data_IF_124401594152
#
_entry.id   IF_124401594152
#
_cell.length_a   1.000
_cell.length_b   1.000
_cell.length_c   1.000
_cell.angle_alpha   90.00
_cell.angle_beta   90.00
_cell.angle_gamma   90.00
#
_symmetry.space_group_name_H-M   'P 1'
#
loop_
_entity.id
_entity.type
_entity.pdbx_description
1 polymer ?
#
# COMPACT_ATOMS: atom_id res chain seq x y z
N UNK A 1 -18.65 15.21 14.33
CA UNK A 1 -17.36 14.80 14.05
C UNK A 1 -16.21 15.32 14.38
N UNK A 2 -15.22 14.47 14.76
CA UNK A 2 -13.51 15.00 15.00
C UNK A 2 -13.22 15.31 13.93
N UNK A 3 -13.10 16.52 13.28
CA UNK A 3 -12.16 16.59 12.38
C UNK A 3 -10.86 17.60 12.64
N UNK A 4 -9.82 16.96 11.14
CA UNK A 4 -8.40 17.38 11.66
C UNK A 4 -7.78 17.93 10.06
N UNK A 5 -8.68 19.29 9.61
CA UNK A 5 -8.50 19.83 8.80
C UNK A 5 -7.27 20.82 8.78
N UNK A 6 -6.31 20.63 7.67
CA UNK A 6 -5.19 21.10 7.94
C UNK A 6 -4.86 21.55 6.41
N UNK A 7 -3.82 23.03 6.50
CA UNK A 7 -3.14 23.47 5.44
C UNK A 7 -1.88 23.54 4.81
N UNK A 8 -1.36 23.14 3.73
CA UNK A 8 -0.13 23.10 3.37
C UNK A 8 0.37 24.80 3.53
N UNK A 9 1.47 24.72 4.40
CA UNK A 9 2.95 26.11 4.40
C UNK A 9 3.07 27.02 2.80
N UNK A 10 3.06 27.50 1.90
CA UNK A 10 3.63 28.13 1.38
C UNK A 10 4.93 27.62 1.28
N UNK A 11 5.57 27.07 -0.23
CA UNK A 11 7.00 26.75 -0.23
C UNK A 11 7.54 25.55 0.37
N UNK A 12 6.61 24.49 1.37
CA UNK A 12 6.76 23.77 2.32
C UNK A 12 5.99 22.56 2.01
N UNK A 13 6.45 21.49 2.12
CA UNK A 13 5.52 20.27 2.40
C UNK A 13 5.20 20.07 4.05
N UNK A 14 5.11 21.01 4.50
CA UNK A 14 4.68 20.95 5.69
C UNK A 14 3.51 21.15 5.51
N UNK A 15 2.36 20.31 6.51
CA UNK A 15 1.24 20.57 6.63
C UNK A 15 1.12 20.90 8.16
N UNK A 16 0.09 21.74 8.53
CA UNK A 16 -0.44 22.51 9.68
C UNK A 16 -1.94 22.75 9.71
N UNK A 17 -2.02 22.97 11.32
CA UNK A 17 -3.62 23.17 11.15
C UNK A 17 -4.26 23.99 10.71
N UNK A 18 -5.08 24.17 9.64
CA UNK A 18 -5.84 25.41 9.02
C UNK A 18 -6.31 26.25 10.11
N UNK A 19 -6.39 27.73 9.65
CA UNK A 19 -6.80 28.61 10.31
C UNK A 19 -7.80 28.16 10.35
N UNK A 20 -8.81 28.93 11.66
CA UNK A 20 -9.98 29.01 12.00
C UNK A 20 -11.30 28.74 11.04
N UNK A 21 -11.11 30.40 10.27
CA UNK A 21 -11.67 31.07 9.38
C UNK A 21 -11.65 30.10 7.70
N UNK A 22 -10.60 29.41 7.61
CA UNK A 22 -10.32 28.23 6.81
C UNK A 22 -10.95 27.01 6.82
N UNK A 23 -11.21 26.92 8.39
CA UNK A 23 -11.37 25.70 8.42
C UNK A 23 -13.32 26.01 8.50
N UNK A 24 -13.86 26.85 8.48
CA UNK A 24 -15.31 27.07 8.76
C UNK A 24 -15.78 27.46 6.71
N UNK A 25 -14.78 27.90 6.40
CA UNK A 25 -14.99 27.80 4.53
C UNK A 25 -15.02 26.45 4.14
N UNK A 26 -13.96 25.80 4.80
CA UNK A 26 -13.73 24.30 4.00
C UNK A 26 -15.13 23.04 4.54
N UNK A 27 -15.59 23.71 5.63
CA UNK A 27 -16.74 23.19 6.34
C UNK A 27 -17.99 23.36 5.61
N UNK A 28 -18.37 24.45 5.40
CA UNK A 28 -18.81 25.06 4.60
C UNK A 28 -19.58 24.58 2.97
N UNK A 29 -18.39 24.45 2.32
CA UNK A 29 -18.01 23.34 1.09
C UNK A 29 -18.37 22.40 1.45
N UNK A 30 -17.84 21.52 2.68
CA UNK A 30 -18.37 19.69 2.63
C UNK A 30 -19.52 19.74 3.24
N UNK A 31 -20.27 20.72 3.21
CA UNK A 31 -21.49 20.78 4.11
C UNK A 31 -22.72 20.71 2.84
N UNK A 32 -22.19 20.92 1.53
CA UNK A 32 -23.37 21.00 0.12
C UNK A 32 -23.37 19.52 -0.14
N UNK A 33 -24.48 19.28 -0.84
CA UNK A 33 -24.59 17.72 -1.44
C UNK A 33 -23.45 17.33 -2.35
N UNK A 34 -22.97 16.50 -2.30
CA UNK A 34 -22.09 15.83 -2.75
C UNK A 34 -22.75 15.43 -4.32
N UNK A 35 -22.51 16.23 -5.37
CA UNK A 35 -23.11 15.86 -6.78
C UNK A 35 -21.45 15.77 -7.32
N UNK A 36 -21.20 15.02 -8.37
CA UNK A 36 -20.00 15.53 -9.73
C UNK A 36 -21.26 15.94 -11.03
N UNK A 37 -20.59 16.92 -11.19
CA UNK A 37 -19.24 17.91 -10.82
C UNK A 37 -19.39 18.65 -9.50
N UNK A 38 -18.22 18.79 -8.72
CA UNK A 38 -17.98 19.23 -7.76
C UNK A 38 -17.61 20.94 -7.83
N UNK A 39 -19.17 21.59 -7.36
CA UNK A 39 -19.36 22.91 -7.74
C UNK A 39 -18.27 23.52 -6.28
N UNK A 40 -17.48 24.63 -6.68
CA UNK A 40 -16.92 25.97 -5.82
C UNK A 40 -17.61 26.24 -4.86
N UNK A 41 -16.98 26.61 -3.83
CA UNK A 41 -17.77 27.76 -2.72
C UNK A 41 -17.27 28.88 -2.30
N UNK A 42 -17.99 29.56 -2.11
CA UNK A 42 -17.78 31.01 -2.17
C UNK A 42 -18.40 31.28 -0.49
N UNK A 43 -17.54 31.54 0.56
CA UNK A 43 -17.62 31.85 1.82
C UNK A 43 -17.48 33.38 2.61
N UNK A 44 -18.64 33.62 2.43
CA UNK A 44 -18.38 35.26 3.10
C UNK A 44 -17.78 36.17 2.41
N UNK A 45 -17.69 36.03 0.67
CA UNK A 45 -17.10 36.59 -0.38
C UNK A 45 -15.23 36.68 0.02
N UNK A 46 -14.86 35.83 0.74
CA UNK A 46 -13.67 35.61 1.46
C UNK A 46 -12.91 34.36 0.53
N UNK A 47 -13.68 33.00 1.25
CA UNK A 47 -13.26 32.19 0.66
C UNK A 47 -13.68 31.41 -0.43
N UNK A 48 -12.74 30.85 -1.63
CA UNK A 48 -13.17 30.47 -2.52
C UNK A 48 -12.62 28.75 -2.08
N UNK A 49 -13.76 27.80 -2.08
CA UNK A 49 -13.06 26.28 -1.80
C UNK A 49 -13.53 25.33 -2.74
N UNK A 50 -12.77 24.92 -4.06
CA UNK A 50 -13.22 24.24 -4.39
C UNK A 50 -11.96 23.11 -5.00
N UNK A 51 -12.35 21.91 -5.30
CA UNK A 51 -11.54 20.69 -6.16
C UNK A 51 -11.43 21.13 -7.52
N UNK A 52 -9.58 21.10 -7.89
CA UNK A 52 -8.84 21.18 -9.43
C UNK A 52 -9.90 20.08 -9.88
N UNK A 53 -10.34 20.76 -11.50
CA UNK A 53 -10.99 20.03 -12.49
C UNK A 53 -12.49 19.96 -11.70
N UNK A 54 -12.98 20.02 -10.97
CA UNK A 54 -14.22 19.78 -10.20
C UNK A 54 -14.44 18.64 -9.87
N UNK A 55 -13.46 17.72 -9.50
CA UNK A 55 -12.92 16.24 -9.72
C UNK A 55 -13.21 15.63 -7.63
N UNK A 56 -13.76 15.45 -7.57
CA UNK A 56 -13.78 14.64 -6.65
C UNK A 56 -12.82 13.69 -5.91
N UNK A 57 -11.58 12.94 -6.73
CA UNK A 57 -10.05 12.45 -6.67
C UNK A 57 -9.37 13.77 -6.94
N UNK A 58 -9.50 14.98 -7.11
CA UNK A 58 -8.40 15.84 -7.35
C UNK A 58 -7.94 16.46 -5.88
N UNK A 59 -7.12 17.11 -5.59
CA UNK A 59 -6.92 18.26 -4.50
C UNK A 59 -7.81 18.95 -4.32
N UNK A 60 -7.84 19.41 -2.97
CA UNK A 60 -9.19 20.48 -2.67
C UNK A 60 -8.05 21.96 -2.25
N UNK A 61 -8.48 22.54 -2.70
CA UNK A 61 -8.26 24.41 -3.00
C UNK A 61 -8.85 25.01 -1.75
N UNK A 62 -8.06 25.86 -0.96
CA UNK A 62 -8.93 27.17 -1.21
C UNK A 62 -8.00 28.44 -1.59
N UNK A 63 -8.90 29.78 -1.75
CA UNK A 63 -8.24 30.52 -2.43
C UNK A 63 -8.78 32.04 -1.75
N UNK A 64 -7.86 32.91 -0.94
CA UNK A 64 -8.28 33.96 -0.47
C UNK A 64 -8.51 35.29 -1.45
N UNK A 65 -10.00 35.51 -1.38
CA UNK A 65 -10.69 36.77 -2.28
C UNK A 65 -9.46 37.98 -2.40
N UNK A 66 -9.21 38.45 -1.09
CA UNK A 66 -8.54 39.80 -0.76
C UNK A 66 -7.00 39.73 -0.91
N UNK A 67 -6.15 38.40 -1.24
CA UNK A 67 -4.52 38.41 -1.47
C UNK A 67 -4.69 37.76 -2.91
N UNK A 68 -6.04 36.67 -3.17
CA UNK A 68 -5.65 36.09 -4.54
C UNK A 68 -4.87 34.30 -4.14
N UNK A 69 -4.35 34.58 -3.04
CA UNK A 69 -3.29 33.52 -2.47
C UNK A 69 -4.28 31.94 -2.38
N UNK A 70 -3.60 31.07 -3.40
CA UNK A 70 -4.03 29.56 -3.12
C UNK A 70 -3.50 28.37 -2.53
N UNK A 71 -3.75 27.81 -1.45
CA UNK A 71 -3.42 27.00 -0.71
C UNK A 71 -3.89 25.79 -0.63
N UNK A 72 -3.30 24.78 -0.68
CA UNK A 72 -3.99 23.02 -0.20
C UNK A 72 -4.69 22.84 0.72
N UNK A 73 -5.23 22.52 1.10
CA UNK A 73 -6.25 21.98 2.44
C UNK A 73 -7.00 20.91 2.28
N UNK A 74 -7.17 20.51 3.30
CA UNK A 74 -7.75 18.93 3.21
C UNK A 74 -8.09 18.61 4.76
N UNK A 75 -9.19 18.11 5.49
CA UNK A 75 -9.56 16.83 6.49
C UNK A 75 -9.11 15.84 6.13
N UNK A 76 -8.09 15.39 7.11
CA UNK A 76 -6.94 14.44 7.60
C UNK A 76 -7.85 13.11 8.13
N UNK A 77 -9.22 13.57 9.01
CA UNK A 77 -9.91 12.87 9.83
C UNK A 77 -11.02 12.10 8.98
N UNK A 78 -11.13 12.59 7.67
CA UNK A 78 -12.33 12.45 6.13
C UNK A 78 -11.48 11.71 5.41
N UNK A 79 -10.27 10.85 5.81
CA UNK A 79 -9.97 9.82 4.80
C UNK A 79 -10.51 8.35 4.91
N UNK A 80 -10.89 8.03 4.55
CA UNK A 80 -11.20 6.36 4.63
C UNK A 80 -10.65 5.32 3.48
N UNK A 81 -10.60 4.01 4.05
CA UNK A 81 -10.25 3.15 2.81
C UNK A 81 -11.40 1.56 3.01
N UNK A 82 -11.87 1.38 1.97
CA UNK A 82 -12.55 0.39 1.75
C UNK A 82 -11.76 -0.83 2.02
N UNK A 83 -13.18 -1.51 2.98
CA UNK A 83 -12.10 -2.94 3.38
C UNK A 83 -13.21 -4.21 2.92
N UNK A 84 -13.14 -4.96 1.83
CA UNK A 84 -13.85 -5.91 1.43
C UNK A 84 -13.49 -7.01 2.05
N UNK A 85 -12.68 -7.33 3.13
CA UNK A 85 -12.44 -8.65 3.82
C UNK A 85 -12.62 -7.87 5.28
N UNK A 86 -13.40 -6.86 5.81
CA UNK A 86 -13.97 -6.92 7.09
C UNK A 86 -15.59 -6.77 7.36
N UNK A 87 -16.17 -6.94 8.40
CA UNK A 87 -17.27 -7.48 8.37
C UNK A 87 -17.94 -6.74 9.65
N UNK A 88 -18.73 -5.46 9.22
CA UNK A 88 -19.48 -5.36 7.94
C UNK A 88 -18.32 -4.99 6.87
N UNK A 89 -18.70 -5.46 5.49
CA UNK A 89 -17.75 -4.58 4.55
C UNK A 89 -18.21 -3.54 4.12
N UNK A 90 -17.18 -2.49 4.03
CA UNK A 90 -17.75 -0.58 4.87
C UNK A 90 -16.15 0.10 4.35
N UNK A 91 -16.41 1.49 4.58
CA UNK A 91 -15.49 2.63 4.51
C UNK A 91 -14.90 2.65 5.88
N UNK A 92 -13.54 2.70 6.15
CA UNK A 92 -12.88 2.36 7.60
C UNK A 92 -12.21 3.98 7.69
N UNK A 93 -12.40 4.51 8.92
CA UNK A 93 -10.80 5.55 8.84
C UNK A 93 -9.83 4.90 8.30
N UNK A 94 -8.74 5.74 7.91
CA UNK A 94 -7.62 5.61 7.21
C UNK A 94 -6.49 5.68 8.06
N UNK A 95 -5.41 4.62 8.69
CA UNK A 95 -4.32 4.83 9.36
C UNK A 95 -3.54 6.29 9.38
N UNK A 96 -2.81 6.56 10.59
CA UNK A 96 -2.02 8.26 10.03
C UNK A 96 -1.05 8.15 8.99
N UNK A 97 -0.71 6.66 8.48
CA UNK A 97 0.53 6.54 7.43
C UNK A 97 -0.32 6.79 6.15
N UNK A 98 -1.31 6.06 6.32
CA UNK A 98 -2.26 5.99 5.09
C UNK A 98 -2.76 7.41 4.41
N UNK A 99 -3.16 8.17 5.44
CA UNK A 99 -3.49 9.52 5.37
C UNK A 99 -2.76 10.19 4.92
N UNK A 100 -1.53 10.20 5.45
CA UNK A 100 -0.47 10.29 5.23
C UNK A 100 0.57 10.68 3.65
N UNK A 101 0.37 9.36 3.43
CA UNK A 101 0.91 9.13 1.57
C UNK A 101 -0.33 9.36 1.08
N UNK A 102 -1.54 9.05 1.22
CA UNK A 102 -2.64 9.86 0.37
C UNK A 102 -2.72 11.41 0.40
N UNK A 103 -2.33 11.77 1.23
CA UNK A 103 -1.74 13.54 1.17
C UNK A 103 -0.87 13.75 0.22
N UNK A 104 0.09 13.26 0.37
CA UNK A 104 1.58 13.18 -0.61
C UNK A 104 1.07 12.74 -1.92
N UNK A 105 0.10 11.59 -2.07
CA UNK A 105 0.14 11.29 -3.65
C UNK A 105 -1.27 12.50 -4.25
N UNK A 106 -2.07 12.80 -3.52
CA UNK A 106 -3.07 13.55 -3.89
C UNK A 106 -2.67 14.89 -4.66
N UNK A 107 -2.08 15.60 -3.61
CA UNK A 107 -1.46 16.95 -3.58
C UNK A 107 0.41 16.94 -4.27
N UNK A 108 0.71 15.46 -5.01
CA UNK A 108 1.95 15.80 -5.61
C UNK A 108 1.17 16.32 -7.25
N UNK A 109 2.00 17.58 -7.63
CA UNK A 109 1.99 18.46 -8.59
C UNK A 109 2.67 17.75 -10.24
N UNK A 110 3.55 16.58 -9.85
CA UNK A 110 3.26 16.11 -11.15
C UNK A 110 2.37 14.70 -11.08
N UNK A 111 1.26 14.56 -10.30
CA UNK A 111 -0.08 13.74 -10.68
C UNK A 111 0.49 12.62 -10.96
N UNK A 112 1.52 11.60 -10.25
CA UNK A 112 1.76 10.61 -10.76
C UNK A 112 1.12 9.08 -10.81
N UNK A 113 0.85 8.29 -12.10
CA UNK A 113 0.43 7.17 -11.86
C UNK A 113 0.00 6.35 -10.57
N UNK A 114 1.33 5.99 -9.94
CA UNK A 114 1.29 5.22 -8.96
C UNK A 114 2.81 5.92 -7.98
N UNK A 115 2.71 5.80 -6.66
CA UNK A 115 4.26 5.85 -5.93
C UNK A 115 4.04 5.25 -4.57
N UNK A 116 5.31 4.49 -4.36
CA UNK A 116 5.73 3.64 -3.13
C UNK A 116 5.76 4.07 -2.19
N UNK A 117 5.21 3.49 -1.10
CA UNK A 117 5.41 4.25 -0.19
C UNK A 117 6.31 3.08 1.01
N UNK A 118 6.83 3.49 2.18
CA UNK A 118 7.94 2.95 2.84
C UNK A 118 7.79 3.17 4.57
N UNK A 119 7.39 2.68 5.70
CA UNK A 119 8.43 3.52 6.84
C UNK A 119 9.62 3.27 6.97
N UNK A 120 10.42 4.39 7.86
CA UNK A 120 11.95 4.44 8.20
C UNK A 120 12.37 3.69 8.25
N UNK A 121 13.40 2.53 7.89
CA UNK A 121 13.82 1.70 8.28
C UNK A 121 13.40 -0.23 7.58
N UNK A 122 12.08 0.43 6.52
CA UNK A 122 11.99 -0.73 6.30
C UNK A 122 12.74 -1.18 4.85
N UNK A 123 12.78 -2.41 4.73
CA UNK A 123 14.27 -3.47 3.60
C UNK A 123 13.31 -3.08 2.38
N UNK A 124 14.35 -2.25 1.51
CA UNK A 124 13.88 -2.59 0.08
C UNK A 124 13.88 -3.31 -0.63
N UNK A 125 14.10 -4.61 -0.10
CA UNK A 125 13.89 -6.14 -0.52
C UNK A 125 12.21 -6.55 -0.91
N UNK A 126 11.39 -5.93 -0.13
CA UNK A 126 9.92 -6.00 -0.25
C UNK A 126 9.43 -5.34 -1.45
N UNK A 127 9.85 -4.58 -2.10
CA UNK A 127 9.51 -3.92 -3.52
C UNK A 127 9.05 -5.48 -4.51
N UNK A 128 7.48 -5.58 -4.94
CA UNK A 128 7.41 -6.22 -5.47
C UNK A 128 8.23 -6.64 -7.17
N UNK A 129 8.96 -7.59 -7.90
CA UNK A 129 9.44 -7.68 -9.00
C UNK A 129 8.82 -6.45 -9.77
N UNK A 130 9.34 -5.49 -10.49
CA UNK A 130 9.00 -4.22 -11.39
C UNK A 130 8.76 -3.07 -10.32
N UNK A 131 9.04 -3.18 -9.31
CA UNK A 131 9.23 -1.41 -8.51
C UNK A 131 10.67 -0.95 -8.87
N UNK A 132 10.98 -0.20 -9.02
CA UNK A 132 12.80 0.20 -9.25
C UNK A 132 12.63 0.83 -7.91
N UNK A 133 13.61 0.42 -6.56
CA UNK A 133 14.01 1.26 -5.70
C UNK A 133 14.15 2.32 -5.28
N UNK A 134 14.17 3.28 -6.60
CA UNK A 134 14.65 4.32 -7.32
C UNK A 134 13.33 5.30 -6.60
N UNK A 135 12.41 4.89 -6.43
CA UNK A 135 11.04 5.51 -6.32
C UNK A 135 10.05 5.85 -5.51
N UNK A 136 10.74 4.98 -3.79
CA UNK A 136 10.30 5.09 -3.06
C UNK A 136 10.14 5.89 -2.41
N UNK A 137 9.03 6.40 -1.34
CA UNK A 137 8.68 7.98 -0.85
C UNK A 137 8.61 6.78 0.86
N UNK A 138 10.07 7.59 1.59
CA UNK A 138 9.82 7.61 2.68
C UNK A 138 8.79 8.01 3.64
N UNK A 139 7.96 7.28 5.05
CA UNK A 139 6.68 7.89 5.49
C UNK A 139 7.21 9.03 6.53
N UNK A 140 7.12 9.49 6.40
CA UNK A 140 7.97 10.73 7.49
C UNK A 140 6.73 10.97 8.67
N UNK A 141 6.68 9.76 9.43
CA UNK A 141 6.19 9.97 10.85
C UNK A 141 6.74 9.42 11.76
N UNK A 142 6.73 9.77 12.96
CA UNK A 142 7.58 9.15 14.18
C UNK A 142 6.88 7.83 14.70
N UNK A 143 7.97 7.16 15.31
CA UNK A 143 7.12 5.72 16.30
C UNK A 143 6.51 5.19 15.15
N UNK A 144 6.27 4.99 13.50
CA UNK A 144 5.87 4.04 13.10
C UNK A 144 6.73 2.29 12.72
N UNK A 145 6.37 1.35 12.72
CA UNK A 145 6.84 -0.38 12.81
C UNK A 145 7.85 0.09 11.55
N UNK A 146 9.45 -0.64 11.13
CA UNK A 146 9.55 -1.13 10.13
C UNK A 146 8.81 -2.19 9.35
N UNK A 147 9.14 -2.10 8.01
CA UNK A 147 8.50 -3.45 7.27
C UNK A 147 6.68 -2.54 6.97
N UNK A 148 6.16 -1.19 7.24
CA UNK A 148 5.40 -0.84 6.57
C UNK A 148 5.71 -0.37 4.62
N UNK A 149 5.22 -1.39 4.04
CA UNK A 149 5.29 -1.05 2.42
C UNK A 149 3.64 -0.87 1.74
N UNK A 150 3.70 -0.25 0.45
CA UNK A 150 2.38 -0.48 0.23
C UNK A 150 2.42 0.85 -0.95
N UNK A 151 1.68 0.47 -2.29
CA UNK A 151 1.82 1.77 -3.30
C UNK A 151 0.38 2.46 -3.32
N UNK A 152 0.17 3.78 -3.61
CA UNK A 152 -0.79 4.23 -3.57
C UNK A 152 -0.42 4.59 -6.08
N UNK A 153 -2.10 4.11 -6.30
CA UNK A 153 -2.30 4.48 -7.75
C UNK A 153 -3.29 5.14 -7.88
N UNK A 154 -3.72 5.70 -8.97
CA UNK A 154 -4.30 6.09 -9.80
C UNK A 154 -5.25 5.32 -10.85
N UNK A 155 -6.47 4.83 -10.78
CA UNK A 155 -6.76 4.67 -12.61
C UNK A 155 -6.90 5.46 -13.37
N UNK A 156 -7.57 5.18 -14.43
CA UNK A 156 -8.47 6.38 -16.11
C UNK A 156 -8.95 7.09 -15.00
N UNK A 157 -9.97 6.54 -14.72
CA UNK A 157 -11.05 7.14 -14.49
C UNK A 157 -10.94 8.51 -12.98
N UNK A 158 -9.37 8.43 -12.22
CA UNK A 158 -9.08 8.86 -11.15
C UNK A 158 -9.52 8.52 -10.16
N UNK A 159 -9.77 7.32 -9.87
CA UNK A 159 -9.99 6.58 -8.40
C UNK A 159 -8.83 6.48 -7.57
N UNK A 160 -8.56 6.21 -6.63
CA UNK A 160 -7.45 6.33 -6.05
C UNK A 160 -7.66 5.42 -5.24
N UNK A 161 -6.58 3.76 -5.63
CA UNK A 161 -6.02 2.79 -4.43
C UNK A 161 -5.18 2.64 -3.63
N UNK A 162 -5.00 1.84 -2.74
CA UNK A 162 -4.67 1.55 -1.91
C UNK A 162 -3.92 0.18 -1.78
N UNK A 163 -2.56 0.11 -2.13
CA UNK A 163 -2.32 -1.45 -2.29
C UNK A 163 -1.14 -2.02 -1.01
N UNK A 164 -2.23 -2.72 -0.51
CA UNK A 164 -1.42 -3.88 0.58
C UNK A 164 0.19 -4.30 -0.08
N UNK A 165 0.56 -4.63 1.09
CA UNK A 165 2.44 -4.99 0.63
C UNK A 165 1.70 -6.97 1.27
N UNK A 166 0.70 -7.03 0.87
CA UNK A 166 0.46 -8.63 0.94
C UNK A 166 0.85 -9.57 0.36
N UNK A 167 0.46 -11.08 0.54
CA UNK A 167 0.92 -11.94 -1.29
C UNK A 167 0.31 -11.62 -2.00
N UNK A 168 -0.77 -11.22 -1.96
CA UNK A 168 -2.09 -10.80 -2.93
C UNK A 168 -1.72 -9.79 -3.53
N UNK A 169 -1.30 -8.55 -3.37
CA UNK A 169 -0.98 -7.30 -3.33
C UNK A 169 -2.66 -6.51 -3.49
N UNK A 170 -3.40 -6.97 -2.40
CA UNK A 170 -4.53 -6.69 -2.07
C UNK A 170 -4.81 -5.00 -2.37
N UNK A 171 -5.87 -4.76 -3.68
CA UNK A 171 -5.65 -3.18 -4.14
C UNK A 171 -7.02 -3.14 -3.38
N UNK A 172 -7.50 -1.70 -2.01
CA UNK A 172 -8.73 -1.42 -1.79
C UNK A 172 -8.54 0.65 -2.25
N UNK A 173 -10.11 0.50 -2.05
CA UNK A 173 -10.21 2.41 -2.41
C UNK A 173 -10.07 2.85 -1.30
N UNK A 174 -9.56 3.90 -1.44
CA UNK A 174 -9.26 5.18 -0.39
C UNK A 174 -9.64 6.52 -1.00
N UNK A 175 -10.69 6.98 -0.25
CA UNK A 175 -10.88 8.42 -0.90
C UNK A 175 -11.48 8.96 0.51
N UNK A 176 -10.90 10.97 0.51
CA UNK A 176 -11.50 11.84 1.22
C UNK A 176 -12.74 12.66 1.09
N UNK A 177 -13.58 11.72 -0.11
CA UNK A 177 -14.94 12.37 -0.59
C UNK A 177 -16.08 11.75 -0.18
N UNK A 178 -16.90 12.12 0.66
CA UNK A 178 -18.34 11.41 1.14
C UNK A 178 -19.05 10.69 -0.16
N UNK A 179 -19.70 11.10 -0.99
CA UNK A 179 -20.53 11.36 -2.49
C UNK A 179 -19.66 9.95 -2.82
N UNK A 180 -18.41 10.29 -3.59
CA UNK A 180 -17.72 8.94 -4.35
C UNK A 180 -17.32 8.20 -3.02
N UNK A 181 -17.79 7.67 -1.90
CA UNK A 181 -17.70 6.54 -0.76
C UNK A 181 -18.99 6.24 -1.25
N UNK A 182 -19.90 7.07 -1.31
CA UNK A 182 -21.36 6.24 -0.79
C UNK A 182 -21.89 5.91 -2.42
N UNK A 183 -21.49 6.57 -3.09
CA UNK A 183 -21.77 6.07 -4.89
C UNK A 183 -20.74 4.81 -5.01
N UNK A 184 -19.63 4.32 -4.53
CA UNK A 184 -19.18 3.48 -4.59
C UNK A 184 -19.62 2.28 -3.63
N UNK A 185 -19.90 2.56 -2.41
CA UNK A 185 -20.66 1.55 -1.47
C UNK A 185 -21.76 1.06 -1.92
N UNK A 186 -22.76 1.96 -2.64
CA UNK A 186 -24.29 1.81 -3.33
C UNK A 186 -23.57 0.80 -4.80
N UNK A 187 -22.69 1.41 -5.65
CA UNK A 187 -22.39 -0.21 -6.55
C UNK A 187 -21.68 -1.51 -6.05
N UNK A 188 -20.87 -1.59 -5.23
CA UNK A 188 -20.38 -2.18 -4.43
C UNK A 188 -21.81 -3.54 -3.86
N UNK A 189 -22.78 -2.84 -2.87
CA UNK A 189 -23.86 -3.31 -2.96
C UNK A 189 -24.85 -4.30 -4.02
N UNK A 190 -24.94 -3.20 -5.08
CA UNK A 190 -25.36 -3.65 -5.98
C UNK A 190 -24.67 -5.13 -7.03
N UNK A 191 -23.67 -5.30 -7.01
CA UNK A 191 -22.78 -6.45 -7.54
C UNK A 191 -22.66 -7.45 -6.83
N UNK A 192 -22.64 -6.97 -5.33
CA UNK A 192 -22.30 -8.14 -4.27
C UNK A 192 -23.64 -8.87 -3.86
N UNK A 193 -25.18 -8.46 -3.94
CA UNK A 193 -26.11 -8.46 -3.06
C UNK A 193 -27.51 -9.35 -4.34
N UNK A 194 -26.70 -9.07 -5.78
CA UNK A 194 -27.67 -10.04 -6.63
C UNK A 194 -26.59 -11.56 -7.07
N UNK A 195 -27.31 -12.60 -6.44
CA UNK A 195 -27.00 -13.98 -6.14
C UNK A 195 -26.97 -14.51 -7.46
N UNK A 196 -27.81 -13.91 -8.80
CA UNK A 196 -27.58 -13.91 -10.34
C UNK A 196 -26.47 -13.88 -10.71
N UNK A 197 -25.87 -12.72 -10.12
CA UNK A 197 -24.46 -12.08 -10.74
C UNK A 197 -22.79 -12.61 -10.03
N UNK A 198 -23.00 -14.29 -9.55
CA UNK A 198 -22.11 -15.08 -9.38
C UNK A 198 -20.70 -14.97 -9.86
N UNK A 199 -20.07 -14.51 -10.57
CA UNK A 199 -18.40 -14.55 -10.91
C UNK A 199 -18.52 -15.95 -10.29
N UNK A 200 -18.43 -17.30 -11.13
CA UNK A 200 -17.90 -18.39 -10.33
C UNK A 200 -16.67 -18.40 -11.15
N UNK A 201 -15.98 -18.80 -10.12
CA UNK A 201 -14.22 -18.75 -10.28
C UNK A 201 -14.08 -19.87 -11.36
N UNK A 202 -13.76 -19.98 -12.52
CA UNK A 202 -13.24 -20.94 -13.25
C UNK A 202 -12.88 -22.32 -13.16
N UNK A 203 -13.58 -22.84 -12.93
CA UNK A 203 -12.71 -24.18 -12.77
C UNK A 203 -11.67 -24.91 -12.66
N UNK A 204 -11.07 -24.85 -11.92
CA UNK A 204 -9.54 -25.36 -12.22
C UNK A 204 -9.18 -26.02 -13.46
N UNK A 205 -8.96 -25.78 -14.49
CA UNK A 205 -8.57 -26.29 -15.42
C UNK A 205 -7.76 -27.54 -14.90
N UNK A 206 -8.43 -29.14 -15.63
CA UNK A 206 -7.79 -29.93 -15.43
C UNK A 206 -6.58 -30.42 -16.90
N UNK A 207 -5.99 -31.74 -16.64
CA UNK A 207 -4.52 -31.44 -17.55
C UNK A 207 -4.80 -31.83 -19.31
N UNK A 208 -4.54 -30.55 -19.98
CA UNK A 208 -4.78 -30.48 -21.43
C UNK A 208 -3.93 -31.79 -22.09
N UNK A 209 -4.47 -32.50 -23.26
CA UNK A 209 -4.20 -33.63 -23.50
C UNK A 209 -3.35 -33.13 -25.13
N UNK A 210 -2.30 -33.82 -25.41
CA UNK A 210 -1.82 -33.35 -26.56
C UNK A 210 -2.55 -33.23 -27.78
N UNK A 211 -1.98 -32.35 -28.40
CA UNK A 211 -2.35 -32.07 -29.88
C UNK A 211 -1.39 -31.17 -30.42
N UNK A 212 -0.40 -32.38 -31.62
CA UNK A 212 -0.18 -32.22 -33.02
C UNK A 212 0.51 -31.00 -33.39
N UNK A 213 1.87 -31.27 -34.09
CA UNK A 213 2.45 -30.88 -34.84
C UNK A 213 1.97 -30.07 -36.01
N UNK A 214 2.40 -28.57 -36.04
CA UNK A 214 2.00 -27.92 -37.89
C UNK A 214 3.12 -26.80 -37.62
N UNK A 215 3.46 -26.80 -38.96
CA UNK A 215 4.72 -25.84 -38.65
C UNK A 215 4.57 -24.31 -39.70
N UNK A 216 4.84 -23.59 -38.72
CA UNK A 216 4.75 -22.04 -39.11
C UNK A 216 6.61 -21.46 -38.85
N UNK A 217 6.94 -20.94 -40.56
CA UNK A 217 7.75 -20.26 -40.31
C UNK A 217 8.19 -19.31 -39.69
N UNK A 218 9.25 -18.89 -39.17
CA UNK A 218 9.43 -17.45 -38.49
C UNK A 218 10.05 -16.74 -39.79
N UNK A 219 9.92 -15.40 -39.01
CA UNK A 219 10.86 -14.63 -39.91
C UNK A 219 12.31 -14.44 -39.44
N UNK A 220 13.37 -14.10 -39.76
CA UNK A 220 14.50 -13.77 -39.33
C UNK A 220 14.72 -12.16 -38.87
N UNK A 221 15.37 -12.23 -37.50
CA UNK A 221 16.14 -10.57 -37.23
C UNK A 221 17.75 -10.93 -37.10
N UNK A 222 18.32 -9.46 -37.53
CA UNK A 222 19.75 -9.93 -37.62
C UNK A 222 20.09 -9.79 -36.33
N UNK A 223 21.63 -10.22 -36.01
CA UNK A 223 22.50 -10.02 -34.90
C UNK A 223 23.23 -8.50 -34.88
N UNK A 224 22.95 -8.23 -33.92
CA UNK A 224 24.44 -7.71 -33.28
C UNK A 224 24.94 -7.66 -31.69
N UNK A 225 26.01 -8.07 -32.20
CA UNK A 225 27.02 -8.82 -30.96
C UNK A 225 26.97 -7.53 -30.44
N UNK A 226 27.64 -7.18 -29.32
CA UNK A 226 29.05 -6.58 -28.45
C UNK A 226 28.98 -6.97 -26.81
N UNK A 227 30.27 -7.39 -26.59
CA UNK A 227 30.72 -7.88 -25.23
C UNK A 227 30.53 -7.40 -24.20
N UNK A 228 30.12 -7.85 -23.14
CA UNK A 228 30.73 -7.39 -21.72
C UNK A 228 31.06 -8.80 -21.10
N UNK A 229 32.43 -7.94 -20.41
CA UNK A 229 33.75 -9.28 -19.83
C UNK A 229 32.98 -10.17 -18.68
N UNK A 230 33.65 -10.99 -18.54
CA UNK A 230 33.27 -12.16 -17.54
C UNK A 230 33.75 -11.92 -15.90
N UNK A 231 33.58 -11.12 -15.34
CA UNK A 231 34.28 -11.46 -13.65
C UNK A 231 33.71 -12.88 -13.07
N UNK A 232 34.99 -13.50 -12.41
CA UNK A 232 34.71 -14.51 -11.75
C UNK A 232 33.71 -14.36 -10.03
N UNK A 233 32.50 -14.88 -10.40
CA UNK A 233 31.82 -15.10 -8.97
C UNK A 233 32.49 -15.49 -8.34
N UNK A 234 32.93 -15.56 -6.72
CA UNK A 234 33.68 -16.25 -5.62
C UNK A 234 32.70 -17.65 -5.53
N UNK A 235 32.95 -18.79 -6.07
CA UNK A 235 32.86 -20.11 -5.55
C UNK A 235 32.39 -20.09 -3.80
N UNK A 236 31.56 -20.34 -3.52
CA UNK A 236 30.86 -20.45 -2.31
C UNK A 236 30.42 -21.93 -2.07
N UNK A 237 31.80 -22.06 -0.96
CA UNK A 237 32.26 -23.96 -0.82
C UNK A 237 30.65 -24.53 0.11
N UNK A 238 30.97 -25.72 -0.10
CA UNK A 238 29.76 -26.76 -0.15
C UNK A 238 28.72 -26.32 1.31
N UNK A 239 27.78 -26.24 1.39
CA UNK A 239 26.26 -26.50 2.33
C UNK A 239 26.31 -27.47 3.46
N UNK A 240 26.80 -26.87 4.27
CA UNK A 240 26.39 -26.90 5.70
C UNK A 240 24.99 -27.12 5.63
N UNK A 241 24.30 -27.94 6.14
CA UNK A 241 22.77 -28.07 6.63
C UNK A 241 23.01 -28.19 7.91
N UNK A 242 22.24 -26.32 8.04
CA UNK A 242 22.10 -26.32 9.24
C UNK A 242 20.64 -27.15 9.70
N UNK A 243 21.19 -28.11 10.78
CA UNK A 243 20.29 -28.88 11.18
C UNK A 243 19.27 -28.48 12.58
N UNK A 244 17.79 -28.78 12.89
CA UNK A 244 17.27 -28.18 13.91
C UNK A 244 18.07 -29.09 15.49
N UNK A 245 17.88 -28.18 16.46
CA UNK A 245 17.96 -28.48 17.80
C UNK A 245 17.21 -30.26 17.97
N UNK A 246 17.82 -30.82 18.58
CA UNK A 246 17.12 -32.40 18.70
C UNK A 246 15.88 -32.17 19.77
N UNK A 247 14.63 -32.24 19.82
CA UNK A 247 13.73 -31.87 21.12
C UNK A 247 12.75 -30.43 20.43
N UNK A 248 13.38 -30.11 19.70
CA UNK A 248 12.43 -28.68 19.08
C UNK A 248 10.78 -29.09 18.54
N UNK A 249 10.00 -28.94 19.43
CA UNK A 249 8.08 -29.09 18.61
C UNK A 249 7.58 -28.07 18.65
N UNK A 250 6.72 -27.48 17.80
CA UNK A 250 5.83 -27.22 17.31
C UNK A 250 4.75 -26.95 18.43
N UNK A 251 4.28 -25.81 19.18
CA UNK A 251 3.02 -25.46 20.37
C UNK A 251 2.16 -24.05 19.42
N UNK A 252 1.20 -25.12 18.83
CA UNK A 252 -0.43 -23.74 18.44
C UNK A 252 -0.39 -23.04 19.60
N UNK A 253 -0.39 -21.59 19.05
CA UNK A 253 -0.43 -20.73 20.52
C UNK A 253 -1.82 -18.89 19.96
N UNK A 254 -2.47 -18.94 20.46
CA UNK A 254 -3.59 -18.18 20.44
C UNK A 254 -2.78 -16.96 21.17
N UNK A 255 -1.63 -16.06 21.69
CA UNK A 255 -1.13 -15.29 22.37
C UNK A 255 -0.30 -14.59 20.94
N UNK A 256 -0.78 -13.63 20.45
CA UNK A 256 -0.66 -13.00 19.25
C UNK A 256 1.03 -12.58 19.74
N UNK A 257 1.41 -12.23 20.62
CA UNK A 257 3.07 -11.80 20.84
C UNK A 257 3.99 -12.62 20.46
N UNK A 258 3.72 -14.42 20.95
CA UNK A 258 4.22 -15.24 20.80
C UNK A 258 3.81 -16.54 19.46
N UNK A 259 3.27 -15.60 18.82
CA UNK A 259 2.66 -16.40 17.27
C UNK A 259 4.04 -15.91 16.38
N UNK A 260 4.49 -17.67 15.71
CA UNK A 260 5.41 -17.10 14.61
C UNK A 260 5.11 -16.14 13.26
N UNK A 261 5.85 -15.10 13.25
CA UNK A 261 5.63 -14.22 12.06
C UNK A 261 5.21 -14.66 10.91
N UNK A 262 5.60 -15.86 10.65
CA UNK A 262 5.34 -16.58 9.05
C UNK A 262 4.00 -17.06 9.46
N UNK A 263 3.39 -17.73 9.99
CA UNK A 263 2.25 -18.68 10.24
C UNK A 263 1.28 -17.97 10.96
N UNK A 264 1.44 -17.17 11.63
CA UNK A 264 0.04 -16.43 12.86
C UNK A 264 -0.34 -17.56 13.50
N UNK A 265 0.15 -18.85 13.55
CA UNK A 265 -0.35 -19.76 13.85
C UNK A 265 -0.10 -20.73 15.20
N UNK A 266 1.74 -20.77 15.27
CA UNK A 266 2.53 -21.65 16.07
C UNK A 266 3.49 -20.39 16.86
N UNK A 267 3.28 -21.23 18.11
CA UNK A 267 4.71 -20.35 18.87
C UNK A 267 5.92 -20.12 17.85
N UNK A 268 6.35 -19.03 18.21
CA UNK A 268 7.88 -18.89 17.74
C UNK A 268 9.11 -19.37 18.51
N UNK A 269 9.70 -20.42 18.42
CA UNK A 269 10.42 -21.56 18.92
C UNK A 269 12.31 -21.37 19.00
N UNK A 270 12.26 -20.49 17.64
CA UNK A 270 13.80 -20.69 17.31
C UNK A 270 14.37 -19.08 17.47
N UNK A 271 16.01 -18.59 18.44
CA UNK A 271 16.62 -17.93 17.84
C UNK A 271 17.59 -18.30 17.47
N UNK A 272 17.59 -17.29 16.31
CA UNK A 272 18.92 -16.84 15.23
C UNK A 272 20.13 -16.45 15.87
N UNK A 273 21.48 -16.95 15.61
CA UNK A 273 22.29 -17.11 15.72
C UNK A 273 23.06 -16.09 14.53
N UNK A 274 24.11 -14.50 14.57
CA UNK A 274 24.07 -14.35 15.78
C UNK A 274 23.27 -12.61 16.08
N UNK A 275 21.74 -12.93 15.42
CA UNK A 275 21.15 -11.72 15.92
C UNK A 275 20.59 -11.58 16.58
N UNK A 276 20.27 -13.15 17.14
CA UNK A 276 19.48 -13.35 18.81
C UNK A 276 17.81 -12.57 18.11
N UNK A 277 17.36 -13.08 16.98
CA UNK A 277 16.10 -12.67 17.02
C UNK A 277 15.47 -13.90 17.05
N UNK A 278 13.99 -14.13 17.82
CA UNK A 278 12.80 -15.49 18.09
C UNK A 278 11.84 -15.14 17.97
N UNK A 279 11.53 -14.97 16.39
CA UNK A 279 10.29 -14.80 15.41
C UNK A 279 9.49 -15.87 14.74
N UNK A 280 10.54 -16.97 14.63
CA UNK A 280 9.99 -18.11 13.61
C UNK A 280 10.09 -19.19 14.33
N UNK A 281 8.71 -20.38 14.03
CA UNK A 281 8.44 -21.68 14.49
C UNK A 281 9.70 -22.77 13.93
N UNK A 282 9.73 -23.72 14.40
CA UNK A 282 10.80 -24.64 13.44
C UNK A 282 10.06 -25.37 11.98
N UNK A 283 9.17 -25.61 11.85
CA UNK A 283 8.48 -25.46 10.47
C UNK A 283 7.97 -25.00 9.61
N UNK A 284 8.30 -23.35 10.18
CA UNK A 284 8.57 -22.34 8.96
C UNK A 284 9.82 -22.12 8.64
N UNK A 285 10.63 -22.53 9.74
CA UNK A 285 12.10 -22.02 9.35
C UNK A 285 12.62 -23.30 7.92
N UNK A 286 11.94 -24.43 8.62
CA UNK A 286 12.70 -25.61 7.31
C UNK A 286 12.00 -25.08 5.95
N UNK A 287 11.67 -23.99 5.48
CA UNK A 287 10.61 -23.85 4.56
C UNK A 287 11.27 -22.34 4.00
N UNK A 288 12.65 -21.94 4.63
CA UNK A 288 13.37 -20.84 4.59
C UNK A 288 13.96 -20.96 3.43
N UNK A 289 14.20 -20.23 2.31
CA UNK A 289 14.94 -20.69 0.82
C UNK A 289 16.45 -20.23 1.35
N UNK A 290 17.40 -21.20 0.77
CA UNK A 290 18.87 -20.78 0.77
C UNK A 290 19.06 -19.60 0.31
N UNK A 291 20.39 -18.79 0.43
CA UNK A 291 21.31 -18.87 2.37
C UNK A 291 20.13 -18.63 2.86
N UNK A 292 19.81 -19.07 4.55
CA UNK A 292 19.22 -19.09 5.46
C UNK A 292 19.62 -17.27 5.74
N UNK A 293 18.43 -16.90 5.83
CA UNK A 293 18.94 -15.53 6.36
C UNK A 293 17.75 -14.92 7.50
N UNK A 294 18.15 -14.34 8.51
CA UNK A 294 16.89 -13.93 9.20
C UNK A 294 15.85 -12.96 8.65
N UNK A 295 14.73 -13.23 8.44
CA UNK A 295 13.22 -12.63 8.22
C UNK A 295 13.29 -10.86 8.48
N UNK A 296 13.67 -10.61 9.98
CA UNK A 296 13.82 -9.13 10.46
C UNK A 296 15.21 -8.16 9.99
N UNK A 297 16.29 -9.14 10.34
CA UNK A 297 17.61 -8.28 10.05
C UNK A 297 18.50 -8.48 9.53
N UNK A 298 18.22 -9.97 8.39
CA UNK A 298 18.80 -9.78 6.77
C UNK A 298 20.09 -10.99 7.63
N UNK A 299 20.66 -10.72 8.57
CA UNK A 299 21.96 -11.72 8.98
C UNK A 299 21.94 -13.00 8.64
N UNK A 300 22.61 -13.37 8.19
CA UNK A 300 22.89 -15.09 7.94
C UNK A 300 22.92 -15.66 9.31
N UNK A 301 21.80 -16.52 8.96
CA UNK A 301 22.03 -17.59 10.25
C UNK A 301 22.95 -18.89 10.15
N UNK A 302 23.91 -18.76 11.49
CA UNK A 302 24.90 -18.89 11.02
C UNK A 302 24.56 -20.06 12.52
N UNK A 303 23.86 -20.67 13.45
CA UNK A 303 22.98 -20.96 14.34
C UNK A 303 22.48 -21.13 14.82
N UNK A 304 21.54 -21.73 15.23
CA UNK A 304 19.92 -22.26 15.85
C UNK A 304 19.96 -22.50 17.60
N UNK A 305 19.13 -21.87 18.11
CA UNK A 305 18.85 -22.44 19.33
C UNK A 305 17.33 -22.33 20.10
N UNK A 306 16.76 -23.01 20.48
CA UNK A 306 15.82 -23.24 21.09
C UNK A 306 15.49 -22.13 22.32
#
# INVERSE_FOLDING_TARGET
MHHDIRVQRPGSAQWVPAPPDWVAAYLHYKAKPTYSPEAPSNYENRFLVYREDNNCYMPTRIQCSDTGDVHAIMDCADVKVFLQDADPVDWYPARNYQVWAFRDFIYDVARPERKFYASKYSSHLFFQRGSSNRNVTDIDIDGLPPNIIFSISRNENGSVYYERNDARGTRVRICDHEGARSGFRGFYNRITMDPGMIVTQSPAQAPQFQQSNAPYASPTIPEIVLAVASQPMPYYTASSVLELPPSISTIKTNVEDDQCIMCYENAKNLTFSPCAHTIVCSECYSKLMKPRECPVCKQAIASLHS
#
